data_IF_401407119654
#
_entry.id   IF_401407119654
#
_cell.length_a   1.000
_cell.length_b   1.000
_cell.length_c   1.000
_cell.angle_alpha   90.00
_cell.angle_beta   90.00
_cell.angle_gamma   90.00
#
_symmetry.space_group_name_H-M   'P 1'
#
loop_
_entity.id
_entity.type
_entity.pdbx_description
1 polymer ?
#
# COMPACT_ATOMS: atom_id res chain seq x y z
N UNK A 1 -1.32 5.55 9.32
CA UNK A 1 -2.10 6.88 9.87
C UNK A 1 -3.20 6.95 9.38
N UNK A 2 -4.03 7.59 10.28
CA UNK A 2 -5.14 7.89 10.30
C UNK A 2 -6.49 7.21 11.02
N UNK A 3 -6.18 5.97 11.20
CA UNK A 3 -6.82 4.68 11.78
C UNK A 3 -6.13 3.57 12.77
N UNK A 4 -6.79 2.90 13.84
CA UNK A 4 -5.92 1.95 14.43
C UNK A 4 -6.14 0.95 13.91
N UNK A 5 -5.08 0.05 13.74
CA UNK A 5 -5.36 -1.71 13.93
C UNK A 5 -5.32 -2.25 15.11
N UNK A 6 -6.02 -3.33 14.94
CA UNK A 6 -6.19 -4.50 16.08
C UNK A 6 -5.05 -5.50 16.10
N UNK A 7 -4.05 -5.60 17.13
CA UNK A 7 -2.70 -6.43 16.47
C UNK A 7 -3.68 -8.35 17.21
N UNK A 8 -3.12 -8.80 16.19
CA UNK A 8 -3.43 -10.64 16.68
C UNK A 8 -2.37 -11.13 17.57
N UNK A 9 -2.68 -11.11 18.73
CA UNK A 9 -1.63 -11.86 19.79
C UNK A 9 -2.20 -12.67 20.43
N UNK A 10 -3.22 -13.65 19.73
CA UNK A 10 -3.52 -14.95 20.52
C UNK A 10 -5.01 -14.72 21.71
N UNK A 11 -5.18 -13.49 21.81
CA UNK A 11 -6.38 -13.44 22.86
C UNK A 11 -7.86 -13.31 21.98
N UNK A 12 -9.07 -13.54 22.17
CA UNK A 12 -10.11 -13.31 21.80
C UNK A 12 -10.59 -11.79 21.26
N UNK A 13 -11.57 -11.55 19.88
CA UNK A 13 -11.16 -10.54 19.21
C UNK A 13 -11.50 -9.43 19.84
N UNK A 14 -12.39 -9.54 20.99
CA UNK A 14 -12.91 -8.12 21.83
C UNK A 14 -11.56 -7.64 22.71
N UNK A 15 -10.56 -8.61 22.96
CA UNK A 15 -9.62 -8.10 23.64
C UNK A 15 -8.17 -7.62 22.90
N UNK A 16 -8.62 -7.56 21.79
CA UNK A 16 -7.21 -7.28 20.69
C UNK A 16 -6.56 -6.10 20.97
N UNK A 17 -5.45 -5.46 21.26
CA UNK A 17 -5.19 -4.37 21.13
C UNK A 17 -5.07 -3.33 19.81
N UNK A 18 -5.90 -1.64 20.70
CA UNK A 18 -5.31 -1.33 19.21
C UNK A 18 -3.77 -0.42 19.21
N UNK A 19 -3.61 -0.49 18.16
CA UNK A 19 -2.06 0.22 18.36
C UNK A 19 -2.16 0.93 16.51
N UNK A 20 -1.53 2.20 16.86
CA UNK A 20 -0.96 2.89 15.27
C UNK A 20 0.21 2.39 14.83
N UNK A 21 1.19 1.62 15.58
CA UNK A 21 2.60 0.70 14.93
C UNK A 21 2.52 -0.37 16.01
N UNK A 22 3.11 -1.25 14.88
CA UNK A 22 3.41 -2.40 15.47
C UNK A 22 4.97 -2.66 14.97
N UNK A 23 5.30 -3.29 15.75
CA UNK A 23 6.89 -4.24 15.70
C UNK A 23 6.76 -5.57 14.78
N UNK A 24 7.59 -5.49 13.58
CA UNK A 24 7.63 -6.47 12.34
C UNK A 24 9.22 -6.81 13.36
N UNK A 25 9.02 -8.38 13.83
CA UNK A 25 10.41 -8.99 13.82
C UNK A 25 11.59 -9.08 12.40
N UNK A 26 12.44 -9.53 12.66
CA UNK A 26 13.15 -9.71 11.41
C UNK A 26 13.06 -11.40 11.01
N UNK A 27 12.37 -11.25 9.26
CA UNK A 27 11.82 -12.90 8.85
C UNK A 27 10.77 -13.26 9.60
N UNK A 28 10.02 -12.19 10.20
CA UNK A 28 8.23 -12.81 10.71
C UNK A 28 7.62 -12.43 9.63
N UNK A 29 6.54 -12.88 10.32
CA UNK A 29 5.14 -12.08 9.59
C UNK A 29 4.18 -12.00 11.28
N UNK A 30 3.30 -10.55 10.83
CA UNK A 30 2.60 -9.86 12.07
C UNK A 30 1.49 -10.30 11.15
N UNK A 31 0.06 -10.28 11.60
CA UNK A 31 -0.97 -9.78 11.16
C UNK A 31 -1.88 -8.85 12.31
N UNK A 32 -2.46 -8.34 11.50
CA UNK A 32 -3.24 -7.14 12.54
C UNK A 32 -4.59 -7.06 11.60
N UNK A 33 -5.87 -6.43 12.31
CA UNK A 33 -7.30 -5.94 11.71
C UNK A 33 -6.99 -4.61 11.06
N UNK A 34 -7.82 -3.95 10.45
CA UNK A 34 -7.84 -2.82 10.09
C UNK A 34 -9.45 -2.21 9.81
N UNK A 35 -10.13 -1.68 10.89
CA UNK A 35 -11.08 -1.26 10.10
C UNK A 35 -11.09 -0.15 9.03
N UNK A 36 -11.63 -0.01 7.67
CA UNK A 36 -10.91 1.14 7.14
C UNK A 36 -12.97 1.91 6.96
N UNK A 37 -12.73 2.56 8.13
CA UNK A 37 -14.17 4.02 8.51
C UNK A 37 -13.74 4.97 8.01
N UNK A 38 -12.17 5.86 7.77
CA UNK A 38 -11.79 6.90 7.70
C UNK A 38 -11.86 7.10 5.73
N UNK A 39 -12.25 7.91 5.39
CA UNK A 39 -12.03 8.02 3.94
C UNK A 39 -10.21 8.69 3.68
N UNK A 40 -9.70 8.33 2.77
CA UNK A 40 -8.90 9.18 2.14
C UNK A 40 -7.98 8.30 1.92
N UNK A 41 -6.73 9.04 1.53
CA UNK A 41 -5.11 8.06 1.62
C UNK A 41 -4.46 8.63 2.75
N UNK A 42 -3.75 7.16 3.21
CA UNK A 42 -2.97 7.03 4.24
C UNK A 42 -1.86 6.23 4.31
N UNK A 43 -0.61 7.28 5.10
CA UNK A 43 0.45 6.72 4.81
C UNK A 43 0.55 5.66 5.33
N UNK A 44 1.65 3.95 5.44
CA UNK A 44 1.99 2.92 6.10
C UNK A 44 3.17 3.23 5.35
N UNK A 45 4.47 2.96 6.72
CA UNK A 45 5.52 2.65 6.51
C UNK A 45 6.23 2.39 7.80
N UNK A 46 7.59 2.42 7.65
CA UNK A 46 8.60 1.88 8.57
C UNK A 46 9.08 3.25 9.21
N UNK A 47 8.67 3.50 10.75
CA UNK A 47 8.88 4.20 11.39
C UNK A 47 10.46 4.88 11.45
N UNK A 48 11.29 3.93 11.22
CA UNK A 48 12.87 4.51 11.20
C UNK A 48 12.60 5.49 10.03
N UNK A 49 13.39 6.47 9.84
CA UNK A 49 13.10 7.26 8.82
C UNK A 49 14.24 7.31 7.86
N UNK A 50 15.20 6.05 7.35
CA UNK A 50 16.28 5.70 7.48
C UNK A 50 15.41 4.74 5.76
N UNK A 51 14.78 3.98 6.65
CA UNK A 51 14.06 2.94 5.79
C UNK A 51 12.90 3.27 5.03
N UNK A 52 12.05 4.39 5.72
CA UNK A 52 11.46 5.27 5.04
C UNK A 52 11.50 6.24 3.85
N UNK A 53 12.58 6.66 3.89
CA UNK A 53 13.75 7.22 2.80
C UNK A 53 14.01 6.53 1.68
N UNK A 54 14.30 5.21 2.27
CA UNK A 54 14.96 4.13 1.59
C UNK A 54 13.93 3.58 0.46
N UNK A 55 12.37 4.07 0.86
CA UNK A 55 11.17 3.53 0.13
C UNK A 55 10.50 2.19 0.87
N UNK A 56 10.49 2.10 2.18
CA UNK A 56 9.93 1.28 2.77
C UNK A 56 8.36 2.04 3.38
N UNK A 57 7.26 2.55 2.45
CA UNK A 57 6.77 3.21 2.69
C UNK A 57 5.75 3.00 1.09
N UNK A 58 4.78 3.09 1.55
CA UNK A 58 3.23 2.89 0.79
C UNK A 58 1.92 3.85 1.40
N UNK A 59 0.95 3.81 0.72
CA UNK A 59 -0.38 4.21 1.27
C UNK A 59 -1.42 2.99 1.06
N UNK A 60 -2.25 3.56 1.76
CA UNK A 60 -3.35 2.88 1.77
C UNK A 60 -4.76 3.99 1.18
N UNK A 61 -5.46 3.32 0.33
CA UNK A 61 -6.62 4.34 0.05
C UNK A 61 -7.90 3.79 0.78
N UNK A 62 -8.68 4.78 1.01
CA UNK A 62 -10.27 4.39 1.88
C UNK A 62 -11.31 5.06 0.86
N UNK A 63 -12.03 4.32 0.40
CA UNK A 63 -12.51 4.73 -0.87
C UNK A 63 -13.95 4.13 -0.84
N UNK A 64 -15.00 4.96 -1.14
CA UNK A 64 -16.79 4.49 -1.36
C UNK A 64 -16.67 4.13 -2.65
N UNK A 65 -16.83 2.68 -2.84
CA UNK A 65 -16.91 1.92 -3.60
C UNK A 65 -18.66 2.22 -4.33
N UNK A 66 -18.78 2.94 -5.76
CA UNK A 66 -20.23 2.63 -5.53
C UNK A 66 -20.12 1.17 -6.91
N UNK A 67 -21.28 0.06 -6.68
CA UNK A 67 -20.78 -1.08 -7.52
C UNK A 67 -21.36 -1.14 -9.34
N UNK A 68 -21.21 0.06 -9.14
CA UNK A 68 -20.97 0.51 -10.84
C UNK A 68 -20.03 0.82 -11.76
N UNK A 69 -19.33 1.60 -10.73
CA UNK A 69 -17.65 2.06 -11.40
C UNK A 69 -16.39 1.16 -10.33
N UNK A 70 -16.27 0.06 -11.41
CA UNK A 70 -15.15 -0.71 -11.29
C UNK A 70 -13.82 0.44 -10.90
N UNK A 71 -12.78 0.29 -10.28
CA UNK A 71 -11.82 1.22 -9.62
C UNK A 71 -11.15 1.04 -10.94
N UNK A 72 -10.68 1.66 -11.65
CA UNK A 72 -10.05 2.01 -13.10
C UNK A 72 -8.16 1.43 -12.72
N UNK A 73 -7.87 0.28 -12.72
CA UNK A 73 -6.35 -0.30 -12.65
C UNK A 73 -5.84 0.52 -13.45
N UNK A 74 -4.37 1.53 -12.95
CA UNK A 74 -4.00 2.45 -13.79
C UNK A 74 -2.83 1.16 -14.28
N UNK A 75 -3.61 1.20 -15.79
CA UNK A 75 -2.71 0.38 -17.23
C UNK A 75 -1.72 1.59 -16.95
N UNK A 76 -0.09 0.71 -17.33
CA UNK A 76 0.80 1.91 -17.97
C UNK A 76 0.87 2.28 -19.31
N UNK A 77 0.34 3.10 -19.99
CA UNK A 77 0.38 3.42 -21.11
C UNK A 77 1.38 3.10 -22.25
N UNK A 78 1.38 1.80 -22.48
CA UNK A 78 2.52 1.27 -23.61
C UNK A 78 1.81 2.01 -24.85
N UNK A 79 2.43 2.88 -25.31
CA UNK A 79 1.93 3.62 -26.59
C UNK A 79 2.41 2.66 -27.72
N UNK A 80 1.62 1.68 -28.66
CA UNK A 80 2.16 1.25 -29.58
C UNK A 80 2.37 2.12 -31.13
N UNK A 81 3.24 2.83 -31.65
CA UNK A 81 3.75 3.37 -32.73
C UNK A 81 4.46 2.38 -33.54
N UNK A 82 3.69 1.91 -34.50
CA UNK A 82 4.23 0.54 -35.21
C UNK A 82 4.76 1.29 -37.09
N UNK A 83 6.42 1.11 -37.10
CA UNK A 83 6.59 1.42 -38.52
C UNK A 83 6.61 3.06 -39.14
N UNK A 84 7.99 3.76 -39.31
CA UNK A 84 8.74 3.50 -40.54
C UNK A 84 9.39 4.40 -40.92
N UNK A 85 10.98 3.75 -40.76
CA UNK A 85 11.90 4.91 -41.47
C UNK A 85 13.58 4.42 -41.30
N UNK A 86 14.22 3.92 -42.14
CA UNK A 86 15.41 3.59 -42.03
C UNK A 86 16.76 5.22 -41.56
N UNK A 87 18.15 4.24 -41.08
CA UNK A 87 18.96 4.11 -41.32
C UNK A 87 19.75 4.98 -40.53
N UNK A 88 21.18 4.67 -39.93
CA UNK A 88 22.46 5.68 -39.87
C UNK A 88 23.11 4.62 -38.44
N UNK A 89 23.86 3.74 -38.49
CA UNK A 89 24.99 4.23 -38.33
C UNK A 89 25.92 4.23 -37.35
N UNK A 90 27.33 3.34 -37.11
CA UNK A 90 28.39 3.13 -36.27
C UNK A 90 28.80 4.48 -35.99
N UNK A 91 29.17 4.88 -34.40
CA UNK A 91 30.52 4.93 -33.72
C UNK A 91 29.84 4.45 -32.07
#
# INVERSE_FOLDING_TARGET
HGMFMQLENGQQAENLPNKHTIIVPPGKTVTALLTADALGEWAIHCHLLYHMSAGMMNKLIVAQVNDGQQPAQSQPTVQSENEKGASHAHH
#
